data_IF_326526031446
#
_entry.id   IF_326526031446
#
_cell.length_a   1.000
_cell.length_b   1.000
_cell.length_c   1.000
_cell.angle_alpha   90.00
_cell.angle_beta   90.00
_cell.angle_gamma   90.00
#
_symmetry.space_group_name_H-M   'P 1'
#
loop_
_entity.id
_entity.type
_entity.pdbx_description
1 polymer ?
#
# COMPACT_ATOMS: atom_id res chain seq x y z
N UNK A 1 9.70 -22.34 13.84
CA UNK A 1 8.70 -21.96 13.24
C UNK A 1 8.24 -20.43 13.93
N UNK A 2 9.15 -19.84 14.34
CA UNK A 2 7.97 -18.74 15.44
C UNK A 2 8.81 -17.25 14.64
N UNK A 3 10.14 -17.35 14.30
CA UNK A 3 11.18 -16.09 13.43
C UNK A 3 9.98 -15.62 12.27
N UNK A 4 9.26 -16.11 11.68
CA UNK A 4 8.90 -15.77 10.10
C UNK A 4 7.58 -14.73 10.71
N UNK A 5 6.69 -15.23 11.27
CA UNK A 5 5.47 -14.18 11.81
C UNK A 5 6.39 -13.32 12.78
N UNK A 6 7.48 -13.52 13.72
CA UNK A 6 7.64 -12.36 14.30
C UNK A 6 8.30 -11.01 13.45
N UNK A 7 8.56 -11.16 12.43
CA UNK A 7 9.26 -10.85 11.72
C UNK A 7 8.11 -9.97 10.50
N UNK A 8 7.16 -10.62 10.09
CA UNK A 8 6.04 -9.79 10.16
C UNK A 8 5.17 -9.22 10.88
N UNK A 9 5.16 -9.31 12.14
CA UNK A 9 4.53 -8.40 13.35
C UNK A 9 5.19 -7.53 13.11
N UNK A 10 6.63 -7.75 13.48
CA UNK A 10 7.46 -6.06 13.30
C UNK A 10 7.41 -5.24 12.53
N UNK A 11 7.33 -5.91 11.03
CA UNK A 11 7.51 -5.30 10.30
C UNK A 11 6.29 -4.37 9.73
N UNK A 12 4.36 -5.13 10.44
CA UNK A 12 3.59 -4.59 10.40
C UNK A 12 3.47 -3.01 11.11
N UNK A 13 3.87 -3.31 12.62
CA UNK A 13 4.22 -2.21 13.71
C UNK A 13 5.21 -1.22 13.35
N UNK A 14 6.25 -1.28 12.63
CA UNK A 14 6.91 -0.19 11.85
C UNK A 14 6.14 0.58 10.80
N UNK A 15 5.20 0.01 10.03
CA UNK A 15 4.43 0.72 8.88
C UNK A 15 3.29 1.30 9.29
N UNK A 16 2.47 1.12 10.42
CA UNK A 16 1.32 1.44 10.95
C UNK A 16 1.40 3.07 11.32
N UNK A 17 0.63 3.67 10.65
CA UNK A 17 0.56 5.10 11.02
C UNK A 17 -0.37 5.53 12.27
N UNK A 18 0.49 6.15 13.23
CA UNK A 18 0.00 7.36 14.22
C UNK A 18 -1.11 7.88 13.78
N UNK A 19 -2.11 7.96 14.95
CA UNK A 19 -3.10 8.84 15.33
C UNK A 19 -2.60 10.20 15.50
N UNK A 20 -2.08 10.36 16.91
CA UNK A 20 -1.37 11.05 17.30
C UNK A 20 -0.29 11.97 16.55
N UNK A 21 0.66 11.34 15.68
CA UNK A 21 1.60 11.75 14.71
C UNK A 21 0.61 13.05 14.12
N UNK A 22 -0.83 12.62 13.04
CA UNK A 22 -1.16 12.81 12.39
C UNK A 22 -1.73 14.02 13.26
N UNK A 23 -1.79 14.52 14.18
CA UNK A 23 -2.68 15.14 15.13
C UNK A 23 -1.50 16.36 15.43
N UNK A 24 -0.37 15.81 15.66
CA UNK A 24 1.03 16.74 15.99
C UNK A 24 1.09 17.66 14.55
N UNK A 25 1.58 16.39 13.18
CA UNK A 25 1.35 17.37 12.27
C UNK A 25 0.46 18.68 11.75
N UNK A 26 -1.00 18.21 11.72
CA UNK A 26 -2.30 18.81 11.80
C UNK A 26 -2.23 20.02 12.42
N UNK A 27 -1.87 19.81 14.21
CA UNK A 27 -2.31 21.47 14.49
C UNK A 27 -0.67 22.42 14.11
N UNK A 28 0.64 21.96 14.19
CA UNK A 28 1.76 22.51 14.09
C UNK A 28 1.59 23.73 12.36
N UNK A 29 1.72 22.19 11.17
CA UNK A 29 1.56 22.20 10.06
C UNK A 29 0.34 22.42 8.93
N UNK A 30 -0.88 21.99 10.03
CA UNK A 30 -2.00 21.89 9.55
C UNK A 30 -2.54 22.51 8.02
N UNK A 31 -1.90 24.10 8.15
CA UNK A 31 -2.18 24.99 7.07
C UNK A 31 -1.75 24.36 5.74
N UNK A 32 -0.62 24.04 5.51
CA UNK A 32 0.30 23.74 4.65
C UNK A 32 0.24 22.32 3.77
N UNK A 33 -1.08 21.42 4.76
CA UNK A 33 -1.35 20.46 4.88
C UNK A 33 -0.46 19.12 4.77
N UNK A 34 0.63 19.40 5.43
CA UNK A 34 1.38 17.95 6.12
C UNK A 34 1.19 16.70 6.70
N UNK A 35 -0.64 17.10 7.39
CA UNK A 35 -0.95 15.79 8.05
C UNK A 35 -1.65 15.17 6.45
N UNK A 36 -1.91 15.98 5.79
CA UNK A 36 -2.28 15.26 4.54
C UNK A 36 -1.28 14.34 3.95
N UNK A 37 0.19 14.71 3.47
CA UNK A 37 1.21 13.73 3.13
C UNK A 37 1.45 12.76 4.37
N UNK A 38 1.37 13.01 5.48
CA UNK A 38 1.91 11.95 6.47
C UNK A 38 0.62 10.71 5.92
N UNK A 39 -1.01 10.76 6.06
CA UNK A 39 -1.63 10.46 5.60
C UNK A 39 -1.43 9.47 3.95
N UNK A 40 -0.59 10.28 3.05
CA UNK A 40 -0.53 9.54 1.97
C UNK A 40 -1.48 10.22 1.25
N UNK A 41 -2.45 11.35 1.49
CA UNK A 41 -2.78 12.26 0.27
C UNK A 41 -2.22 13.23 -0.40
N UNK A 42 -1.59 12.87 -1.17
CA UNK A 42 -0.81 13.64 -1.77
C UNK A 42 -1.33 14.96 -2.63
N UNK A 43 -2.16 14.57 -3.46
CA UNK A 43 -3.57 15.53 -4.27
C UNK A 43 -3.93 16.59 -3.32
N UNK A 44 -4.67 16.23 -2.42
CA UNK A 44 -4.80 17.08 -1.06
C UNK A 44 -3.99 18.08 -1.04
N UNK A 45 -2.93 17.62 -0.10
CA UNK A 45 -2.01 18.02 0.13
C UNK A 45 -0.91 19.06 -0.35
N UNK A 46 -0.77 18.74 -2.28
CA UNK A 46 -0.17 19.51 -2.85
C UNK A 46 -1.83 20.84 -3.28
N UNK A 47 -2.81 20.41 -3.01
CA UNK A 47 -3.96 21.70 -3.63
C UNK A 47 -3.88 22.51 -2.15
N UNK A 48 -3.54 22.30 -1.19
CA UNK A 48 -3.64 23.04 -0.19
C UNK A 48 -2.18 23.77 0.04
N UNK A 49 -1.17 23.25 -0.33
CA UNK A 49 -0.05 24.14 -0.04
C UNK A 49 0.27 25.38 -1.25
N UNK A 50 -0.53 24.67 -2.45
CA UNK A 50 -0.68 25.56 -3.73
C UNK A 50 -1.96 26.51 -3.34
N UNK A 51 -2.76 26.13 -2.54
CA UNK A 51 -3.90 27.55 -1.96
C UNK A 51 -2.73 28.90 -0.56
N UNK A 52 -2.35 27.61 -0.17
CA UNK A 52 -1.53 28.61 1.09
C UNK A 52 -0.61 29.39 0.23
N UNK A 53 0.18 28.67 -0.51
CA UNK A 53 1.01 30.03 -1.14
C UNK A 53 0.36 31.09 -2.09
N UNK A 54 -0.50 30.86 -3.16
CA UNK A 54 -1.64 31.80 -3.22
C UNK A 54 -2.58 32.62 -2.77
N UNK A 55 -2.83 32.07 -1.68
CA UNK A 55 -3.37 33.00 -0.10
C UNK A 55 -2.46 34.34 0.06
N UNK A 56 -1.09 33.37 0.07
CA UNK A 56 -0.12 34.33 0.75
C UNK A 56 -0.13 35.64 -0.40
N UNK A 57 0.10 35.09 -1.60
CA UNK A 57 0.74 35.96 -2.50
C UNK A 57 -0.66 37.17 -2.95
N UNK A 58 -1.44 36.49 -2.95
CA UNK A 58 -2.85 37.28 -3.52
C UNK A 58 -3.34 38.36 -1.75
N UNK A 59 -2.25 37.90 -0.62
CA UNK A 59 -3.16 38.32 0.52
C UNK A 59 -3.08 40.06 0.45
N UNK A 60 -1.96 40.91 -0.21
CA UNK A 60 -1.67 42.09 -0.44
C UNK A 60 -2.70 42.95 -1.27
N UNK A 61 -3.75 41.73 -1.98
CA UNK A 61 -4.65 42.48 -2.87
C UNK A 61 -5.77 42.54 -1.89
N UNK A 62 -5.45 42.17 -0.03
CA UNK A 62 -6.68 41.54 0.63
C UNK A 62 -7.69 40.47 -0.02
N UNK A 63 -7.84 39.79 -1.42
CA UNK A 63 -8.55 38.54 -1.67
C UNK A 63 -8.12 37.64 -1.25
N UNK A 64 -6.56 37.14 -0.84
CA UNK A 64 -5.96 36.43 -0.37
C UNK A 64 -6.74 35.95 1.17
N UNK A 65 -7.07 36.92 1.85
CA UNK A 65 -7.89 36.63 3.14
C UNK A 65 -8.55 35.72 3.38
N UNK A 66 -9.49 35.94 1.82
CA UNK A 66 -10.52 35.02 1.58
C UNK A 66 -10.30 33.69 1.44
N UNK A 67 -9.05 33.47 0.36
CA UNK A 67 -8.80 32.10 0.81
C UNK A 67 -8.20 31.29 1.53
N UNK A 68 -7.43 32.39 2.53
CA UNK A 68 -6.89 31.83 3.71
C UNK A 68 -7.91 31.59 4.78
N UNK A 69 -9.04 32.05 4.94
CA UNK A 69 -10.30 32.25 5.58
C UNK A 69 -10.53 30.48 4.85
N UNK A 70 -10.90 30.15 3.93
CA UNK A 70 -11.35 28.87 3.38
C UNK A 70 -10.15 27.44 3.84
N UNK A 71 -8.81 27.68 3.78
CA UNK A 71 -7.96 27.15 3.82
C UNK A 71 -8.24 26.63 5.43
N UNK A 72 -8.45 27.91 6.39
CA UNK A 72 -8.53 27.47 7.91
C UNK A 72 -9.74 26.53 8.05
N UNK A 73 -10.88 26.91 7.64
CA UNK A 73 -11.91 26.09 7.78
C UNK A 73 -11.74 24.53 6.85
N UNK A 74 -11.10 24.57 6.06
CA UNK A 74 -10.70 23.37 5.70
C UNK A 74 -9.99 22.39 6.11
N UNK A 75 -8.75 23.31 7.58
CA UNK A 75 -7.99 22.30 7.83
C UNK A 75 -8.99 22.03 9.11
N UNK A 76 -10.07 23.10 9.86
CA UNK A 76 -10.79 22.37 10.94
C UNK A 76 -11.46 20.61 10.14
N UNK A 77 -11.85 20.92 9.01
CA UNK A 77 -13.10 19.71 8.65
C UNK A 77 -12.06 18.63 8.49
N UNK A 78 -10.49 18.77 8.37
CA UNK A 78 -9.87 17.89 8.28
C UNK A 78 -9.52 16.72 9.78
N UNK A 79 -9.90 17.82 10.94
CA UNK A 79 -9.35 17.01 12.48
C UNK A 79 -10.69 16.23 12.38
N UNK A 80 -11.68 16.25 11.58
CA UNK A 80 -12.61 14.78 11.49
C UNK A 80 -12.39 13.83 10.93
N UNK A 81 -11.59 14.05 9.76
CA UNK A 81 -11.36 12.93 9.00
C UNK A 81 -10.13 12.46 8.99
N UNK A 82 -8.90 12.97 9.57
CA UNK A 82 -8.22 12.45 10.22
C UNK A 82 -8.14 11.22 10.76
N UNK A 83 -9.00 10.51 11.84
CA UNK A 83 -9.07 9.27 12.57
C UNK A 83 -9.87 7.72 11.21
N UNK A 84 -10.57 8.48 10.63
CA UNK A 84 -10.99 7.39 9.33
C UNK A 84 -10.10 7.37 8.35
N UNK A 85 -9.19 8.09 8.37
CA UNK A 85 -8.30 8.16 6.89
C UNK A 85 -7.02 7.27 7.56
N UNK A 86 -6.66 7.06 9.09
CA UNK A 86 -5.47 6.49 9.46
C UNK A 86 -6.45 5.30 9.80
N UNK A 87 -7.22 4.85 10.38
CA UNK A 87 -7.96 3.43 10.63
C UNK A 87 -7.89 2.88 8.95
N UNK A 88 -8.54 3.41 8.11
CA UNK A 88 -8.50 3.15 6.59
C UNK A 88 -6.86 2.95 5.90
N UNK A 89 -6.04 3.10 6.35
CA UNK A 89 -4.27 2.92 5.97
C UNK A 89 -3.87 1.82 6.59
N UNK A 90 -4.79 2.21 8.46
CA UNK A 90 -4.13 0.38 9.08
C UNK A 90 -4.40 -0.62 8.48
N UNK A 91 -5.76 -0.37 8.28
CA UNK A 91 -6.77 -1.71 7.87
C UNK A 91 -6.05 -2.26 6.61
N UNK A 92 -5.78 -1.28 5.69
CA UNK A 92 -5.09 -1.82 4.10
C UNK A 92 -3.98 -2.27 4.34
N UNK A 93 -3.33 -1.44 5.44
CA UNK A 93 -2.06 -2.68 5.05
C UNK A 93 -2.33 -3.46 6.62
N UNK A 94 -2.82 -4.03 7.26
CA UNK A 94 -3.20 -5.14 7.21
C UNK A 94 -3.59 -6.29 7.03
N UNK A 95 -4.07 -5.68 6.02
CA UNK A 95 -4.90 -6.74 4.55
C UNK A 95 -4.00 -7.06 3.81
N UNK A 96 -2.82 -6.44 3.45
CA UNK A 96 -1.74 -6.19 2.90
C UNK A 96 -0.76 -7.98 3.00
N UNK A 97 -0.40 -7.49 4.97
CA UNK A 97 0.22 -8.49 5.30
C UNK A 97 -0.18 -9.86 5.57
N UNK A 98 -2.01 -9.76 6.00
CA UNK A 98 -2.55 -10.86 5.51
C UNK A 98 -2.40 -11.93 4.39
N UNK A 99 -2.39 -11.09 3.67
CA UNK A 99 -2.46 -11.49 1.98
C UNK A 99 -0.87 -12.27 1.72
N UNK A 100 0.13 -11.64 2.05
CA UNK A 100 1.46 -11.66 1.93
C UNK A 100 2.01 -13.32 2.87
N UNK A 101 1.17 -13.09 4.19
CA UNK A 101 1.27 -13.91 5.17
C UNK A 101 0.50 -15.06 4.80
N UNK A 102 -0.48 -15.22 4.19
CA UNK A 102 -0.97 -16.13 3.46
C UNK A 102 -0.56 -16.69 2.24
N UNK A 103 0.73 -16.07 1.32
CA UNK A 103 1.10 -16.26 0.12
C UNK A 103 2.45 -17.33 0.97
N UNK A 104 2.38 -17.53 2.04
CA UNK A 104 3.17 -18.72 2.54
C UNK A 104 2.31 -19.67 2.97
N UNK A 105 1.47 -20.54 1.94
CA UNK A 105 1.58 -21.66 2.37
C UNK A 105 2.92 -22.80 2.40
N UNK A 106 3.16 -23.46 3.56
CA UNK A 106 4.44 -23.92 3.61
C UNK A 106 3.83 -25.90 2.72
N UNK A 107 4.27 -26.29 1.48
CA UNK A 107 4.35 -26.63 0.56
C UNK A 107 3.28 -27.21 0.15
N UNK A 108 2.29 -26.82 -0.33
CA UNK A 108 1.41 -27.33 -1.53
C UNK A 108 1.63 -26.31 -2.52
N UNK A 109 2.19 -27.12 -3.47
CA UNK A 109 1.77 -26.87 -4.96
C UNK A 109 0.63 -26.60 -5.51
N UNK A 110 -0.33 -25.28 -5.72
CA UNK A 110 -1.32 -25.52 -6.22
C UNK A 110 -1.22 -25.55 -7.79
N UNK A 111 -3.36 -25.54 -7.71
CA UNK A 111 -3.39 -26.05 -9.02
C UNK A 111 -3.05 -25.14 -10.04
N UNK A 112 -2.76 -23.84 -9.78
CA UNK A 112 -2.40 -22.53 -10.63
C UNK A 112 -1.12 -22.53 -10.82
N UNK A 113 -0.01 -23.15 -9.89
CA UNK A 113 1.22 -23.45 -10.18
C UNK A 113 1.74 -24.58 -10.55
N UNK A 114 0.81 -25.50 -10.67
CA UNK A 114 0.81 -26.71 -11.63
C UNK A 114 0.56 -26.57 -12.82
N UNK A 115 -0.52 -25.36 -13.07
CA UNK A 115 -0.73 -24.88 -14.62
C UNK A 115 0.21 -23.99 -15.44
N UNK A 116 0.90 -23.33 -14.97
CA UNK A 116 2.02 -22.63 -15.05
C UNK A 116 3.28 -23.45 -15.53
N UNK A 117 3.92 -24.08 -14.78
CA UNK A 117 4.47 -24.93 -15.05
C UNK A 117 4.50 -25.76 -16.02
N UNK A 118 3.34 -26.15 -16.21
CA UNK A 118 2.94 -27.51 -17.56
C UNK A 118 2.97 -26.55 -18.51
N UNK A 119 2.55 -25.12 -18.74
CA UNK A 119 2.36 -24.53 -20.05
C UNK A 119 4.26 -24.35 -19.83
N UNK A 120 5.34 -23.93 -18.83
CA UNK A 120 6.14 -23.75 -19.72
C UNK A 120 7.44 -25.17 -19.98
N UNK A 121 6.42 -26.13 -19.39
CA UNK A 121 7.22 -27.64 -20.20
C UNK A 121 6.67 -27.57 -21.40
N UNK A 122 5.66 -27.36 -22.16
CA UNK A 122 5.29 -27.51 -23.50
C UNK A 122 5.85 -26.43 -24.43
N UNK A 123 6.08 -24.84 -23.52
CA UNK A 123 6.80 -24.22 -24.37
C UNK A 123 8.30 -24.65 -24.16
N UNK A 124 8.97 -25.06 -23.53
CA UNK A 124 10.17 -25.97 -23.34
C UNK A 124 10.60 -27.11 -24.58
N UNK A 125 9.06 -27.76 -24.82
CA UNK A 125 9.61 -28.60 -25.18
C UNK A 125 9.25 -28.44 -27.06
N UNK A 126 7.95 -27.59 -27.44
CA UNK A 126 7.63 -26.81 -28.35
C UNK A 126 9.38 -26.41 -29.24
N UNK A 127 10.08 -25.80 -28.44
CA UNK A 127 11.04 -24.80 -28.69
C UNK A 127 12.19 -25.98 -28.75
N UNK A 128 12.50 -27.34 -28.51
CA UNK A 128 13.05 -28.42 -28.84
C UNK A 128 14.30 -28.46 -27.78
N UNK A 129 14.29 -27.67 -27.00
CA UNK A 129 14.97 -27.76 -25.56
C UNK A 129 14.91 -28.81 -25.04
N UNK A 130 13.97 -29.30 -24.81
CA UNK A 130 13.83 -31.00 -23.24
C UNK A 130 13.06 -32.01 -24.54
N UNK A 131 13.59 -33.33 -24.31
CA UNK A 131 13.05 -34.19 -24.90
C UNK A 131 11.53 -34.48 -24.79
N UNK A 132 10.85 -35.57 -25.71
CA UNK A 132 9.38 -35.77 -25.17
C UNK A 132 9.57 -37.01 -23.63
N UNK A 133 10.59 -37.35 -23.83
CA UNK A 133 11.16 -38.62 -22.64
C UNK A 133 10.72 -36.95 -21.29
N UNK A 134 11.48 -36.53 -21.21
CA UNK A 134 11.88 -35.97 -20.15
C UNK A 134 10.68 -34.86 -19.99
N UNK A 135 10.01 -33.76 -20.80
CA UNK A 135 8.31 -33.98 -20.78
C UNK A 135 7.66 -34.76 -20.07
N UNK A 136 7.39 -36.15 -20.55
CA UNK A 136 6.71 -37.11 -19.75
C UNK A 136 6.85 -37.26 -18.27
N UNK A 137 8.04 -37.13 -18.24
CA UNK A 137 8.68 -37.42 -16.58
C UNK A 137 8.75 -36.12 -15.79
N UNK A 138 9.30 -34.95 -16.04
CA UNK A 138 8.83 -34.32 -15.37
C UNK A 138 7.42 -33.47 -15.23
N UNK A 139 6.28 -33.56 -16.11
CA UNK A 139 5.13 -33.31 -15.70
C UNK A 139 4.29 -34.26 -15.30
N UNK A 140 4.80 -35.95 -15.04
CA UNK A 140 4.13 -36.70 -14.13
C UNK A 140 5.22 -36.37 -12.62
N UNK A 141 6.20 -36.33 -12.66
CA UNK A 141 6.59 -35.78 -11.18
C UNK A 141 6.17 -34.07 -10.60
N UNK A 142 5.27 -33.30 -11.20
CA UNK A 142 4.84 -32.73 -11.11
C UNK A 142 3.10 -32.91 -10.68
N UNK A 143 2.16 -34.07 -11.26
CA UNK A 143 1.02 -34.74 -10.51
C UNK A 143 1.07 -35.17 -9.64
N UNK A 144 3.01 -36.14 -9.45
CA UNK A 144 2.63 -36.69 -8.40
C UNK A 144 2.69 -35.64 -6.65
N UNK A 145 3.31 -34.41 -7.25
CA UNK A 145 3.57 -33.57 -5.97
C UNK A 145 2.29 -33.09 -5.28
N UNK A 146 1.17 -33.31 -5.86
CA UNK A 146 -0.37 -32.35 -5.73
C UNK A 146 -1.32 -33.37 -5.10
N UNK A 147 -0.79 -34.95 -4.86
CA UNK A 147 -1.29 -36.19 -4.27
C UNK A 147 -0.56 -36.26 -2.77
#
# INVERSE_FOLDING_TARGET
MTYDNTQAMMAYDARKKSIALAYVLWFFLGGLGAHNFYLGRNGVAITQLVLMILGVLTAVLLVGLFLMAGVGIWVLIDAFIIPGTVERSNMALAAQFKSNASVTPPARFTAHDLSAEMDALATLRNSGAITEAEYEEKRQALLARLQ
#
